data_IF_730945881288
#
_entry.id   IF_730945881288
#
_cell.length_a   1.000
_cell.length_b   1.000
_cell.length_c   1.000
_cell.angle_alpha   90.00
_cell.angle_beta   90.00
_cell.angle_gamma   90.00
#
_symmetry.space_group_name_H-M   'P 1'
#
loop_
_entity.id
_entity.type
_entity.pdbx_description
1 polymer ?
#
# COMPACT_ATOMS: atom_id res chain seq x y z
N UNK A 1 -36.15 -0.40 17.87
CA UNK A 1 -35.21 -0.55 17.03
C UNK A 1 -35.07 -1.64 16.52
N UNK A 2 -36.17 -2.00 15.53
CA UNK A 2 -35.66 -3.68 14.93
C UNK A 2 -34.98 -2.94 13.94
N UNK A 3 -33.85 -4.18 13.84
CA UNK A 3 -32.82 -4.50 13.04
C UNK A 3 -33.44 -5.81 12.15
N UNK A 4 -33.91 -5.97 10.74
CA UNK A 4 -34.13 -7.01 10.18
C UNK A 4 -33.29 -6.99 9.08
N UNK A 5 -33.11 -8.41 9.28
CA UNK A 5 -32.33 -9.20 7.75
C UNK A 5 -32.62 -9.20 6.98
N UNK A 6 -32.81 -8.67 6.18
CA UNK A 6 -33.35 -8.96 4.47
C UNK A 6 -32.27 -10.17 3.86
N UNK A 7 -33.17 -11.10 2.84
CA UNK A 7 -32.17 -12.30 2.49
C UNK A 7 -30.51 -11.99 1.33
N UNK A 8 -30.62 -10.63 1.16
CA UNK A 8 -29.56 -10.29 0.30
C UNK A 8 -28.55 -9.31 1.18
N UNK A 9 -29.29 -9.55 2.65
CA UNK A 9 -27.55 -9.07 3.89
C UNK A 9 -27.35 -7.53 4.02
N UNK A 10 -28.01 -7.33 3.44
CA UNK A 10 -28.17 -5.40 3.65
C UNK A 10 -28.70 -5.45 5.39
N UNK A 11 -28.63 -4.79 6.66
CA UNK A 11 -29.43 -3.69 7.59
C UNK A 11 -29.73 -2.78 6.97
N UNK A 12 -31.27 -2.95 6.93
CA UNK A 12 -32.01 -1.40 6.75
C UNK A 12 -32.89 -0.77 8.06
N UNK A 13 -31.71 0.30 8.74
CA UNK A 13 -32.44 0.90 9.61
C UNK A 13 -33.61 1.47 9.64
N UNK A 14 -34.45 1.37 10.22
CA UNK A 14 -36.16 1.95 10.24
C UNK A 14 -35.85 3.61 10.20
N UNK A 15 -36.89 4.43 9.85
CA UNK A 15 -36.23 5.74 8.51
C UNK A 15 -36.34 6.56 10.11
N UNK A 16 -36.46 6.18 11.51
CA UNK A 16 -36.26 7.52 12.58
C UNK A 16 -35.15 7.39 13.21
N UNK A 17 -33.99 6.53 12.76
CA UNK A 17 -32.71 6.36 13.77
C UNK A 17 -31.84 8.03 13.62
N UNK A 18 -31.54 8.08 15.12
CA UNK A 18 -30.41 9.06 14.76
C UNK A 18 -29.00 8.99 15.18
N UNK A 19 -28.40 9.80 15.03
CA UNK A 19 -26.83 9.78 15.24
C UNK A 19 -25.79 8.40 16.28
N UNK A 20 -26.65 8.85 17.32
CA UNK A 20 -26.09 7.89 18.80
C UNK A 20 -27.02 6.30 18.29
N UNK A 21 -28.26 6.39 17.57
CA UNK A 21 -28.57 4.94 17.31
C UNK A 21 -27.48 4.24 16.32
N UNK A 22 -27.45 5.23 15.27
CA UNK A 22 -26.09 4.48 14.12
C UNK A 22 -24.85 4.27 14.93
N UNK A 23 -24.53 4.86 15.73
CA UNK A 23 -22.98 4.45 16.57
C UNK A 23 -23.10 3.23 17.16
N UNK A 24 -25.11 3.39 18.34
CA UNK A 24 -25.00 1.62 18.90
C UNK A 24 -24.86 0.63 17.81
N UNK A 25 -25.53 0.61 16.24
CA UNK A 25 -25.62 0.07 15.62
C UNK A 25 -24.36 -0.63 14.90
N UNK A 26 -23.26 0.46 14.61
CA UNK A 26 -22.12 0.22 14.19
C UNK A 26 -21.18 -1.02 15.50
N UNK A 27 -21.45 -0.47 16.55
CA UNK A 27 -20.74 -1.41 17.78
C UNK A 27 -21.37 -2.55 17.88
N UNK A 28 -22.95 -2.68 17.98
CA UNK A 28 -23.87 -4.03 17.35
C UNK A 28 -23.69 -5.16 16.94
N UNK A 29 -23.29 -4.63 15.40
CA UNK A 29 -22.91 -5.09 14.14
C UNK A 29 -21.49 -6.00 14.52
N UNK A 30 -20.62 -5.01 15.00
CA UNK A 30 -19.29 -5.06 15.28
C UNK A 30 -19.07 -6.44 16.28
N UNK A 31 -19.88 -6.48 17.52
CA UNK A 31 -19.87 -7.81 18.43
C UNK A 31 -20.74 -8.97 17.94
N UNK A 32 -21.45 -8.44 17.10
CA UNK A 32 -22.31 -9.91 16.26
C UNK A 32 -21.44 -10.54 15.56
N UNK A 33 -20.64 -9.68 14.69
CA UNK A 33 -19.96 -10.27 14.20
C UNK A 33 -18.15 -10.88 14.22
N UNK A 34 -17.86 -10.15 15.50
CA UNK A 34 -16.66 -10.36 16.36
C UNK A 34 -16.88 -12.01 17.28
N UNK A 35 -18.49 -12.72 17.71
CA UNK A 35 -18.94 -13.67 17.97
C UNK A 35 -19.77 -14.49 17.22
N UNK A 36 -19.65 -14.35 15.90
CA UNK A 36 -20.39 -15.34 14.93
C UNK A 36 -19.26 -15.96 14.18
N UNK A 37 -18.79 -16.75 14.25
CA UNK A 37 -17.73 -17.93 13.26
C UNK A 37 -18.65 -17.98 12.27
N UNK A 38 -18.08 -16.87 11.27
CA UNK A 38 -19.25 -17.47 10.10
C UNK A 38 -18.09 -17.22 8.77
N UNK A 39 -17.82 -18.41 8.18
CA UNK A 39 -17.40 -18.11 6.61
C UNK A 39 -17.38 -17.36 6.00
N UNK A 40 -16.58 -16.82 4.97
CA UNK A 40 -17.23 -15.90 3.39
C UNK A 40 -18.47 -16.02 3.19
N UNK A 41 -19.11 -14.50 3.12
CA UNK A 41 -20.05 -13.79 2.67
C UNK A 41 -18.90 -12.69 1.69
N UNK A 42 -18.47 -13.10 0.42
CA UNK A 42 -18.33 -12.17 -0.59
C UNK A 42 -19.60 -11.33 -0.53
N UNK A 43 -19.36 -10.00 -0.78
CA UNK A 43 -20.73 -9.00 -1.40
C UNK A 43 -20.24 -7.93 -2.27
N UNK A 44 -20.17 -8.17 -3.29
CA UNK A 44 -20.21 -7.12 -4.75
C UNK A 44 -20.82 -5.85 -4.00
N UNK A 45 -20.17 -4.81 -3.83
CA UNK A 45 -20.46 -3.22 -3.88
C UNK A 45 -20.83 -3.06 -4.96
N UNK A 46 -22.02 -2.19 -5.73
CA UNK A 46 -21.66 -1.48 -7.12
C UNK A 46 -20.25 -0.36 -7.27
N UNK A 47 -19.84 -0.65 -8.31
CA UNK A 47 -18.61 0.47 -8.28
C UNK A 47 -19.24 1.86 -8.95
N UNK A 48 -19.80 2.53 -8.06
CA UNK A 48 -20.82 4.08 -8.34
C UNK A 48 -21.14 4.38 -6.90
N UNK A 49 -20.44 4.69 -5.83
CA UNK A 49 -20.53 4.62 -4.76
C UNK A 49 -19.59 6.04 -4.81
N UNK A 50 -20.04 7.14 -4.59
CA UNK A 50 -19.26 8.63 -4.66
C UNK A 50 -19.16 8.60 -3.24
N UNK A 51 -17.79 8.61 -2.66
CA UNK A 51 -17.43 8.64 -0.88
C UNK A 51 -16.94 9.91 -0.49
N UNK A 52 -17.50 10.97 -1.34
CA UNK A 52 -17.02 12.70 -0.93
C UNK A 52 -17.38 13.46 -0.20
N UNK A 53 -18.57 12.77 1.01
CA UNK A 53 -19.17 13.76 1.61
C UNK A 53 -18.55 14.01 3.28
N UNK A 54 -17.86 15.17 3.61
CA UNK A 54 -17.15 15.31 4.91
C UNK A 54 -17.70 14.78 6.35
N UNK A 55 -17.85 13.54 6.50
CA UNK A 55 -18.97 13.29 7.61
C UNK A 55 -18.32 11.86 7.90
N UNK A 56 -17.89 10.79 7.61
CA UNK A 56 -17.23 9.79 7.70
C UNK A 56 -16.10 9.24 8.66
N UNK A 57 -16.75 8.94 9.70
CA UNK A 57 -16.16 8.12 10.70
C UNK A 57 -15.50 6.08 10.36
N UNK A 58 -14.18 6.22 10.79
CA UNK A 58 -13.37 5.24 10.71
C UNK A 58 -13.23 4.84 12.15
N UNK A 59 -13.96 3.54 11.96
CA UNK A 59 -13.65 2.69 13.16
C UNK A 59 -13.88 0.73 12.93
N UNK A 60 -12.33 0.46 13.18
CA UNK A 60 -12.22 -1.04 13.05
C UNK A 60 -13.00 -1.32 11.60
N UNK A 61 -12.46 -1.01 10.38
CA UNK A 61 -12.89 -1.17 9.38
C UNK A 61 -14.08 -1.07 8.97
N UNK A 62 -15.15 -0.60 9.04
CA UNK A 62 -16.59 -0.25 9.05
C UNK A 62 -16.36 1.49 8.36
N UNK A 63 -16.60 1.94 7.61
CA UNK A 63 -17.42 3.45 6.91
C UNK A 63 -18.55 2.96 6.85
N UNK A 64 -19.05 4.34 7.83
CA UNK A 64 -20.77 4.53 7.66
C UNK A 64 -21.05 6.14 7.04
N UNK A 65 -21.69 5.76 5.66
CA UNK A 65 -21.82 6.85 4.94
C UNK A 65 -23.41 7.54 5.93
N UNK A 66 -23.23 8.81 6.31
CA UNK A 66 -24.37 9.47 7.57
C UNK A 66 -25.27 9.60 6.44
N UNK A 67 -25.39 10.02 5.60
CA UNK A 67 -26.29 11.05 4.63
C UNK A 67 -27.37 9.89 3.79
N UNK A 68 -26.43 8.57 3.26
CA UNK A 68 -27.13 7.61 2.87
C UNK A 68 -27.62 6.26 3.55
N UNK A 69 -27.52 6.21 4.69
CA UNK A 69 -27.92 5.20 6.10
C UNK A 69 -27.15 4.01 5.51
N UNK A 70 -26.02 4.21 5.13
CA UNK A 70 -25.40 2.62 4.66
C UNK A 70 -24.31 2.60 5.33
N UNK A 71 -23.93 1.35 5.83
CA UNK A 71 -22.79 0.63 6.64
C UNK A 71 -22.06 -0.03 6.11
N UNK A 72 -20.94 0.15 5.27
CA UNK A 72 -19.97 -1.02 4.49
C UNK A 72 -18.94 -1.41 5.40
N UNK A 73 -18.77 -2.58 5.64
CA UNK A 73 -17.11 -3.05 6.43
C UNK A 73 -16.52 -2.89 5.09
N UNK A 74 -14.94 -2.09 5.50
CA UNK A 74 -14.01 -2.54 4.43
C UNK A 74 -13.03 -3.38 5.45
N UNK A 75 -12.66 -4.43 5.47
CA UNK A 75 -11.74 -4.90 6.20
C UNK A 75 -10.21 -4.53 6.09
N UNK A 76 -10.02 -3.86 7.20
CA UNK A 76 -8.62 -3.83 6.47
C UNK A 76 -8.12 -5.04 5.69
N UNK A 77 -7.28 -5.01 5.06
CA UNK A 77 -6.67 -6.00 4.08
C UNK A 77 -5.19 -6.53 4.89
N UNK A 78 -5.64 -7.82 5.12
CA UNK A 78 -4.77 -8.95 5.56
C UNK A 78 -3.38 -8.76 5.21
N UNK A 79 -2.83 -7.51 5.24
CA UNK A 79 -1.19 -7.63 4.92
C UNK A 79 -0.78 -7.17 5.64
N UNK A 80 0.74 -7.07 5.83
CA UNK A 80 1.91 -6.06 6.63
C UNK A 80 1.73 -4.77 6.62
N UNK A 81 1.31 -4.46 7.70
CA UNK A 81 1.60 -2.80 7.56
C UNK A 81 3.15 -2.45 7.06
N UNK A 82 4.21 -2.57 7.06
CA UNK A 82 4.89 -2.41 5.97
C UNK A 82 5.16 -2.38 4.90
N UNK A 83 3.93 -3.53 4.16
CA UNK A 83 3.54 -3.51 3.08
C UNK A 83 2.71 -2.36 2.65
N UNK A 84 1.97 -2.12 3.54
CA UNK A 84 0.70 -0.69 3.04
C UNK A 84 1.60 0.13 3.26
N UNK A 85 2.35 0.54 3.91
CA UNK A 85 3.39 1.81 4.01
C UNK A 85 4.14 1.85 2.93
N UNK A 86 4.75 0.41 2.49
CA UNK A 86 5.91 0.43 0.86
C UNK A 86 4.65 0.80 0.14
N UNK A 87 3.32 0.26 -0.41
CA UNK A 87 2.64 0.95 -1.38
C UNK A 87 1.90 2.05 -1.17
N UNK A 88 1.76 2.91 0.01
CA UNK A 88 1.62 3.99 0.23
C UNK A 88 2.83 5.08 -0.43
N UNK A 89 4.03 4.74 0.17
CA UNK A 89 5.61 5.91 -0.29
C UNK A 89 5.71 5.44 -1.73
N UNK A 90 5.20 4.19 -2.19
CA UNK A 90 5.48 4.05 -3.93
C UNK A 90 4.25 4.45 -4.72
N UNK A 91 3.21 4.86 -4.62
CA UNK A 91 2.39 5.43 -5.12
C UNK A 91 1.70 6.55 -5.06
N UNK A 92 1.61 7.26 -4.26
CA UNK A 92 1.58 8.46 -3.34
C UNK A 92 2.28 9.51 -3.41
N UNK A 93 3.68 9.16 -2.70
CA UNK A 93 4.98 10.10 -2.57
C UNK A 93 5.92 9.57 -3.47
N UNK A 94 6.21 9.01 -3.99
CA UNK A 94 7.01 8.40 -4.91
C UNK A 94 8.69 8.46 -4.08
N UNK A 95 8.38 8.04 -2.82
CA UNK A 95 9.37 8.02 -2.22
C UNK A 95 10.38 6.26 -2.08
N UNK A 96 10.91 6.39 -3.15
CA UNK A 96 11.37 5.08 -3.48
C UNK A 96 12.84 4.56 -2.32
N UNK A 97 12.99 5.54 -2.17
CA UNK A 97 14.14 5.56 -0.98
C UNK A 97 13.75 5.45 0.29
N UNK A 98 12.36 5.68 0.79
CA UNK A 98 11.71 5.25 1.51
C UNK A 98 11.30 3.81 1.82
N UNK A 99 10.28 3.86 0.59
CA UNK A 99 10.11 1.83 0.29
C UNK A 99 11.08 1.07 0.61
N UNK A 100 12.55 1.34 0.02
CA UNK A 100 13.44 0.13 0.52
C UNK A 100 14.13 0.24 1.99
N UNK A 101 13.74 1.73 2.67
CA UNK A 101 13.97 1.45 4.18
C UNK A 101 12.91 0.56 5.04
N UNK A 102 11.15 1.00 4.32
CA UNK A 102 10.61 0.20 5.30
C UNK A 102 10.51 -1.20 4.78
N UNK A 103 11.06 -1.65 3.60
CA UNK A 103 10.74 -2.58 3.38
C UNK A 103 11.98 -3.70 4.21
N UNK A 104 12.97 -2.78 4.31
CA UNK A 104 14.65 -3.36 4.42
C UNK A 104 14.22 -3.88 5.83
N UNK A 105 13.96 -3.10 6.71
CA UNK A 105 13.59 -3.55 7.85
C UNK A 105 12.82 -4.53 8.17
N UNK A 106 11.69 -4.51 7.69
CA UNK A 106 10.74 -5.32 7.50
C UNK A 106 11.02 -6.96 6.69
N UNK A 107 11.39 -6.70 6.12
CA UNK A 107 12.65 -8.07 5.19
C UNK A 107 13.88 -8.95 6.72
N UNK A 108 14.32 -8.12 7.17
CA UNK A 108 15.29 -8.30 8.22
C UNK A 108 14.56 -9.26 9.49
N UNK A 109 13.69 -8.61 9.62
CA UNK A 109 12.67 -9.01 10.73
C UNK A 109 11.77 -10.60 10.30
N UNK A 110 11.58 -10.70 9.45
CA UNK A 110 10.18 -11.52 8.70
C UNK A 110 11.22 -12.59 8.38
N UNK A 111 12.38 -12.86 9.12
CA UNK A 111 13.15 -14.34 8.37
C UNK A 111 13.70 -13.90 6.73
N UNK A 112 13.78 -12.89 6.25
CA UNK A 112 14.18 -12.53 4.83
C UNK A 112 13.46 -13.35 3.61
N UNK A 113 12.41 -13.43 3.65
CA UNK A 113 12.04 -13.88 2.55
C UNK A 113 12.33 -13.26 1.02
N UNK A 114 11.98 -14.24 0.00
CA UNK A 114 12.64 -13.37 -1.27
C UNK A 114 12.00 -12.72 -1.89
N UNK A 115 10.51 -12.47 -1.91
CA UNK A 115 9.54 -11.50 -2.74
C UNK A 115 9.26 -10.54 -2.03
N UNK A 116 9.95 -9.71 -0.76
CA UNK A 116 9.89 -8.68 -0.10
C UNK A 116 11.31 -7.71 -0.71
N UNK A 117 12.63 -9.23 -1.06
CA UNK A 117 13.63 -8.56 -1.71
C UNK A 117 13.48 -7.90 -3.04
N UNK A 118 12.34 -8.70 -3.56
CA UNK A 118 12.38 -8.38 -5.19
C UNK A 118 11.61 -6.89 -4.93
N UNK A 119 10.71 -6.58 -4.07
CA UNK A 119 9.95 -5.54 -3.96
C UNK A 119 10.90 -4.09 -3.87
N UNK A 120 12.32 -4.49 -3.36
CA UNK A 120 12.83 -3.41 -2.25
C UNK A 120 14.04 -3.04 -3.70
N UNK A 121 14.47 -4.45 -4.43
CA UNK A 121 14.94 -4.21 -5.56
C UNK A 121 14.48 -3.20 -6.44
N UNK A 122 13.00 -3.47 -7.01
CA UNK A 122 11.84 -2.95 -7.67
C UNK A 122 12.29 -1.51 -7.25
N UNK A 123 12.03 -0.95 -5.90
CA UNK A 123 11.86 0.21 -5.75
C UNK A 123 13.44 1.79 -5.65
N UNK A 124 14.22 0.59 -5.48
CA UNK A 124 15.52 0.71 -5.80
C UNK A 124 16.48 1.29 -7.17
N UNK A 125 15.57 -0.16 -7.71
CA UNK A 125 15.89 0.56 -9.29
C UNK A 125 15.49 1.60 -10.09
N UNK A 126 13.98 1.87 -9.77
CA UNK A 126 12.90 2.93 -10.35
C UNK A 126 13.84 4.16 -9.48
N UNK A 127 14.42 4.64 -8.00
CA UNK A 127 14.87 5.21 -7.58
C UNK A 127 16.42 5.65 -8.63
N UNK A 128 16.88 5.07 -8.88
CA UNK A 128 17.81 4.71 -9.65
C UNK A 128 18.09 5.41 -10.91
N UNK A 129 17.00 4.70 -11.56
CA UNK A 129 16.63 5.70 -12.76
C UNK A 129 16.26 7.19 -12.94
N UNK A 130 15.29 7.33 -11.68
CA UNK A 130 15.14 8.94 -11.84
C UNK A 130 16.47 9.67 -11.42
N UNK A 131 17.36 9.08 -10.77
CA UNK A 131 19.10 10.14 -10.38
C UNK A 131 19.34 9.54 -12.22
N UNK A 132 18.85 9.31 -12.73
CA UNK A 132 19.60 9.06 -14.03
C UNK A 132 21.02 7.73 -13.67
N UNK A 133 21.06 7.21 -12.94
CA UNK A 133 21.60 5.95 -12.69
C UNK A 133 21.45 4.38 -13.30
N UNK A 134 21.21 4.88 -14.82
CA UNK A 134 20.18 3.90 -15.76
C UNK A 134 21.64 2.49 -16.04
N UNK A 135 22.41 2.36 -15.26
CA UNK A 135 23.43 1.40 -15.28
C UNK A 135 22.86 0.39 -13.92
N UNK A 136 22.97 1.31 -12.60
CA UNK A 136 22.08 0.70 -11.61
C UNK A 136 21.00 -0.07 -11.73
N UNK A 137 20.07 1.04 -12.55
CA UNK A 137 18.53 0.25 -12.73
C UNK A 137 18.43 -0.77 -12.88
N UNK A 138 19.42 -0.93 -14.22
CA UNK A 138 18.92 -1.48 -15.35
C UNK A 138 19.35 -3.26 -14.81
N UNK A 139 20.43 -3.28 -14.09
CA UNK A 139 21.28 -4.83 -12.97
C UNK A 139 20.15 -4.73 -12.18
N UNK A 140 19.54 -4.06 -11.34
CA UNK A 140 18.23 -4.19 -10.34
C UNK A 140 16.82 -4.92 -11.45
N UNK A 141 16.74 -3.97 -12.19
CA UNK A 141 15.60 -4.97 -12.91
C UNK A 141 16.02 -6.25 -13.46
N UNK A 142 16.96 -6.65 -14.13
CA UNK A 142 17.48 -8.04 -14.44
C UNK A 142 17.23 -8.44 -13.50
N UNK A 143 18.02 -8.32 -11.72
CA UNK A 143 18.03 -9.31 -10.71
C UNK A 143 16.35 -9.61 -10.26
N UNK A 144 15.02 -8.70 -10.81
CA UNK A 144 14.21 -8.51 -10.52
C UNK A 144 13.64 -9.99 -11.88
N UNK A 145 13.47 -9.49 -12.36
CA UNK A 145 12.92 -10.42 -13.73
C UNK A 145 13.58 -11.92 -13.55
N UNK A 146 14.74 -12.50 -12.85
CA UNK A 146 15.52 -13.70 -13.09
C UNK A 146 14.84 -14.26 -11.47
N UNK A 147 14.13 -13.39 -10.60
CA UNK A 147 13.49 -13.72 -9.07
C UNK A 147 12.08 -13.94 -9.67
N UNK A 148 11.51 -13.60 -9.96
CA UNK A 148 9.57 -13.14 -10.73
C UNK A 148 9.35 -14.45 -10.68
N UNK A 149 9.90 -15.50 -11.11
CA UNK A 149 9.13 -16.75 -11.24
C UNK A 149 9.43 -17.66 -9.66
N UNK A 150 10.42 -17.26 -9.20
CA UNK A 150 10.59 -18.21 -7.96
C UNK A 150 9.58 -17.66 -7.09
N UNK A 151 9.36 -16.51 -6.97
CA UNK A 151 8.43 -15.11 -5.80
C UNK A 151 7.15 -15.08 -6.50
N UNK A 152 6.37 -15.96 -7.64
CA UNK A 152 5.51 -15.50 -7.72
C UNK A 152 3.97 -16.07 -7.32
N UNK A 153 3.96 -17.06 -6.22
CA UNK A 153 3.02 -16.87 -5.48
C UNK A 153 3.34 -16.28 -4.32
N UNK A 154 3.99 -15.86 -3.84
CA UNK A 154 4.09 -14.90 -2.64
C UNK A 154 3.88 -13.58 -3.14
N UNK A 155 4.06 -13.21 -4.22
CA UNK A 155 3.57 -11.84 -4.97
C UNK A 155 2.18 -12.04 -5.34
N UNK A 156 1.59 -12.71 -5.85
CA UNK A 156 0.25 -12.86 -6.20
C UNK A 156 -0.45 -13.04 -4.63
N UNK A 157 -0.03 -13.53 -3.99
CA UNK A 157 -0.36 -13.44 -1.95
C UNK A 157 -0.62 -11.90 -2.09
N UNK A 158 0.18 -11.25 -1.98
CA UNK A 158 0.99 -9.75 -1.84
C UNK A 158 -0.47 -8.81 -2.81
N UNK A 159 -1.29 -9.56 -3.41
CA UNK A 159 -2.29 -8.51 -4.82
C UNK A 159 -1.90 -8.35 -6.22
N UNK A 160 -0.39 -8.51 -6.34
CA UNK A 160 0.07 -8.45 -7.47
C UNK A 160 0.33 -9.38 -8.02
N UNK A 161 -0.35 -8.59 -9.61
CA UNK A 161 -0.07 -9.51 -10.90
C UNK A 161 0.78 -9.45 -11.68
N UNK A 162 1.52 -10.32 -11.40
CA UNK A 162 2.83 -10.91 -11.60
C UNK A 162 3.52 -11.11 -12.94
N UNK A 163 2.43 -11.36 -13.45
CA UNK A 163 2.55 -11.68 -14.91
C UNK A 163 2.51 -9.98 -16.12
N UNK A 164 1.86 -9.35 -15.67
CA UNK A 164 1.77 -7.74 -15.76
C UNK A 164 3.04 -6.93 -15.61
N UNK A 165 3.32 -7.51 -14.14
CA UNK A 165 4.67 -6.78 -13.56
C UNK A 165 5.69 -7.17 -14.18
N UNK A 166 6.07 -8.77 -14.79
CA UNK A 166 7.15 -9.49 -15.45
C UNK A 166 7.13 -8.36 -16.87
N UNK A 167 5.93 -8.33 -17.48
CA UNK A 167 5.64 -7.46 -19.04
C UNK A 167 6.08 -5.85 -18.90
N UNK A 168 5.55 -5.44 -17.77
CA UNK A 168 6.32 -3.68 -17.18
C UNK A 168 7.69 -3.70 -16.77
N UNK A 169 7.92 -4.64 -15.61
CA UNK A 169 9.81 -4.59 -15.81
C UNK A 169 10.89 -4.91 -16.94
N UNK A 170 10.24 -5.68 -17.78
CA UNK A 170 11.21 -5.84 -19.28
C UNK A 170 10.78 -4.90 -20.29
N UNK A 171 9.69 -3.96 -20.43
CA UNK A 171 9.85 -3.57 -20.60
C UNK A 171 10.35 -2.04 -20.24
N UNK A 172 10.20 -2.00 -19.15
CA UNK A 172 11.12 -0.77 -18.74
C UNK A 172 12.48 -0.71 -19.12
N UNK A 173 12.64 -1.76 -18.64
CA UNK A 173 14.33 -2.40 -18.38
C UNK A 173 15.07 -2.41 -20.02
N UNK A 174 14.24 -2.26 -20.72
CA UNK A 174 14.52 -2.00 -22.41
C UNK A 174 14.42 -0.36 -22.73
N UNK A 175 13.62 0.07 -21.96
CA UNK A 175 13.17 1.52 -22.06
C UNK A 175 14.21 2.85 -21.28
N UNK A 176 14.99 2.27 -20.73
CA UNK A 176 15.29 2.94 -19.60
C UNK A 176 16.11 4.36 -20.47
N UNK A 177 15.79 5.28 -20.07
CA UNK A 177 16.43 6.44 -20.81
C UNK A 177 17.05 7.69 -19.53
N UNK A 178 17.59 8.30 -19.87
CA UNK A 178 18.00 9.77 -18.89
C UNK A 178 17.16 10.76 -19.15
N UNK A 179 16.67 10.46 -20.87
CA UNK A 179 15.57 11.98 -21.24
C UNK A 179 14.37 11.89 -20.77
N UNK A 180 13.75 10.98 -19.95
CA UNK A 180 12.36 11.02 -19.86
C UNK A 180 12.54 9.42 -18.41
N UNK A 181 11.88 10.34 -17.58
CA UNK A 181 11.42 9.05 -16.13
C UNK A 181 9.75 9.30 -16.16
N UNK A 182 8.65 7.91 -16.05
CA UNK A 182 8.09 7.90 -15.70
C UNK A 182 7.87 7.37 -14.27
N UNK A 183 7.00 8.00 -12.98
CA UNK A 183 6.94 6.74 -12.28
C UNK A 183 6.31 5.42 -12.60
N UNK A 184 6.74 4.49 -11.67
CA UNK A 184 6.07 3.30 -11.82
C UNK A 184 4.84 3.17 -10.78
N UNK A 185 4.16 2.12 -11.76
CA UNK A 185 2.85 1.68 -10.60
C UNK A 185 2.89 0.25 -10.79
N UNK A 186 2.29 -0.70 -9.29
CA UNK A 186 2.64 -1.90 -8.78
C UNK A 186 1.18 -2.19 -9.91
N UNK A 187 1.30 -3.35 -10.80
CA UNK A 187 0.20 -3.90 -11.10
C UNK A 187 -0.57 -4.45 -10.29
N UNK A 188 -1.53 -4.07 -9.15
CA UNK A 188 -2.60 -5.09 -8.36
C UNK A 188 -3.61 -5.34 -8.89
N UNK A 189 -3.61 -6.30 -8.34
CA UNK A 189 -5.76 -7.21 -8.98
C UNK A 189 -6.14 -7.04 -7.92
N UNK A 190 -5.97 -7.34 -6.46
CA UNK A 190 -6.86 -6.91 -5.25
C UNK A 190 -7.33 -5.63 -5.20
N UNK A 191 -8.65 -5.52 -5.44
CA UNK A 191 -9.50 -4.36 -5.41
C UNK A 191 -9.64 -3.71 -4.16
N UNK A 192 -9.56 -4.59 -2.94
CA UNK A 192 -9.79 -4.36 -1.58
C UNK A 192 -8.19 -3.04 -1.23
N UNK A 193 -7.38 -4.18 -1.37
CA UNK A 193 -6.18 -3.52 -1.03
C UNK A 193 -5.92 -2.21 -1.70
N UNK A 194 -6.09 -1.97 -2.90
CA UNK A 194 -6.16 -0.68 -3.77
C UNK A 194 -7.13 0.29 -3.19
N UNK A 195 -8.71 0.02 -2.89
CA UNK A 195 -8.90 1.16 -2.29
C UNK A 195 -8.98 1.31 -1.22
N UNK A 196 -8.54 0.24 -0.26
CA UNK A 196 -7.69 0.79 1.17
C UNK A 196 -6.48 1.97 0.52
N UNK A 197 -5.54 1.29 -0.03
CA UNK A 197 -4.65 2.74 -0.67
C UNK A 197 -4.84 3.80 -0.74
N UNK A 198 -6.12 3.93 -1.57
CA UNK A 198 -6.59 4.85 -2.04
C UNK A 198 -8.08 5.96 -0.95
N UNK A 199 -8.29 5.13 0.48
CA UNK A 199 -8.59 5.87 1.59
C UNK A 199 -7.82 6.38 2.10
N UNK A 200 -6.68 5.67 2.31
CA UNK A 200 -5.27 6.43 2.96
C UNK A 200 -4.81 7.44 2.33
N UNK A 201 -4.69 7.41 1.13
CA UNK A 201 -4.35 8.88 0.19
C UNK A 201 -5.05 9.73 0.62
N UNK A 202 -6.36 9.68 0.77
CA UNK A 202 -7.28 11.00 0.49
C UNK A 202 -7.24 11.41 2.25
N UNK A 203 -7.30 10.64 3.22
CA UNK A 203 -6.80 10.62 4.63
C UNK A 203 -5.44 11.67 4.98
N UNK A 204 -4.81 11.44 4.04
CA UNK A 204 -3.09 12.05 4.04
C UNK A 204 -2.91 13.50 3.15
N UNK A 205 -4.51 13.78 2.43
CA UNK A 205 -4.52 14.60 1.67
C UNK A 205 -3.53 14.59 0.38
N UNK A 206 -3.33 13.42 -0.24
CA UNK A 206 -2.42 12.75 -1.46
C UNK A 206 -3.20 12.15 -2.33
N UNK A 207 -2.49 12.19 -3.18
CA UNK A 207 -3.12 11.21 -4.60
C UNK A 207 -2.53 10.03 -4.78
N UNK A 208 -3.34 8.99 -4.72
CA UNK A 208 -3.31 7.50 -5.35
C UNK A 208 -2.55 7.95 -7.04
N UNK A 209 -1.60 6.71 -6.57
CA UNK A 209 -0.58 6.73 -8.17
C UNK A 209 -0.69 8.29 -8.92
N UNK A 210 -0.32 9.15 -7.51
CA UNK A 210 0.47 10.61 -8.43
C UNK A 210 1.33 10.36 -9.33
N UNK A 211 1.58 10.98 -10.28
CA UNK A 211 2.39 11.33 -11.61
C UNK A 211 2.48 12.72 -11.79
N UNK A 212 1.91 13.96 -11.28
CA UNK A 212 2.71 14.93 -10.89
C UNK A 212 4.09 15.63 -11.19
N UNK A 213 5.02 16.25 -10.96
CA UNK A 213 5.58 17.25 -11.02
C UNK A 213 7.09 15.62 -10.23
N UNK A 214 7.33 14.94 -11.10
CA UNK A 214 8.53 13.86 -10.99
C UNK A 214 9.52 14.53 -10.73
N UNK A 215 10.10 15.82 -10.79
CA UNK A 215 11.06 16.62 -10.57
C UNK A 215 11.51 16.87 -9.40
N UNK A 216 10.80 16.77 -8.78
CA UNK A 216 10.62 17.54 -7.28
C UNK A 216 11.76 16.94 -6.38
N UNK A 217 12.55 17.91 -6.56
CA UNK A 217 13.99 18.12 -5.81
C UNK A 217 13.93 17.64 -3.90
N UNK A 218 12.66 18.15 -3.65
CA UNK A 218 12.72 17.19 -1.90
C UNK A 218 12.55 15.83 -1.84
N UNK A 219 12.12 15.50 -2.69
CA UNK A 219 11.82 13.63 -2.51
C UNK A 219 13.15 13.21 -3.06
N UNK A 220 13.49 13.50 -3.82
CA UNK A 220 15.08 12.60 -4.16
C UNK A 220 16.33 12.97 -3.11
N UNK A 221 15.63 13.67 -1.99
CA UNK A 221 16.72 13.51 -1.18
C UNK A 221 16.14 14.07 0.62
N UNK A 222 15.25 13.92 0.34
CA UNK A 222 14.26 14.02 2.44
C UNK A 222 15.23 12.65 2.72
N UNK A 223 16.17 11.91 2.42
CA UNK A 223 16.60 10.59 3.03
C UNK A 223 18.54 11.32 3.47
N UNK A 224 18.88 12.58 3.20
CA UNK A 224 20.14 13.49 3.21
C UNK A 224 19.53 14.24 4.16
N UNK A 225 18.58 14.58 4.89
CA UNK A 225 17.71 15.39 5.28
C UNK A 225 17.27 14.91 7.03
N UNK A 226 17.56 13.35 6.84
CA UNK A 226 17.35 12.79 8.28
C UNK A 226 18.70 12.35 8.71
N UNK A 227 18.41 12.88 10.22
CA UNK A 227 19.65 12.62 10.98
C UNK A 227 20.36 11.48 10.66
N UNK A 228 21.87 11.32 10.56
CA UNK A 228 21.90 10.15 10.36
C UNK A 228 23.26 9.99 11.41
N UNK A 229 23.14 10.54 12.31
CA UNK A 229 24.50 10.44 13.42
C UNK A 229 24.71 9.07 13.43
N UNK A 230 23.76 8.36 14.20
CA UNK A 230 24.33 6.65 14.32
C UNK A 230 24.61 6.36 13.47
N UNK A 231 24.24 6.36 12.28
CA UNK A 231 24.98 5.62 10.92
C UNK A 231 26.32 5.88 10.87
N UNK A 232 27.01 7.43 10.98
CA UNK A 232 28.07 7.57 11.03
C UNK A 232 28.88 7.74 12.03
N UNK A 233 28.34 7.29 13.47
CA UNK A 233 28.80 6.68 14.40
C UNK A 233 29.37 5.37 14.54
N UNK A 234 28.54 4.74 13.90
CA UNK A 234 28.60 3.23 13.82
C UNK A 234 29.94 2.67 12.40
N UNK A 235 29.69 3.60 11.43
CA UNK A 235 31.12 3.67 10.26
C UNK A 235 32.18 3.96 10.82
N UNK A 236 32.22 5.17 12.03
CA UNK A 236 33.67 5.87 12.08
C UNK A 236 34.10 4.28 13.41
N UNK A 237 32.96 3.62 13.99
CA UNK A 237 33.54 2.56 15.18
C UNK A 237 34.07 1.81 14.55
N UNK A 238 33.12 1.44 13.04
CA UNK A 238 34.22 0.31 12.72
C UNK A 238 35.23 0.52 11.34
N UNK A 239 35.39 1.74 11.22
CA UNK A 239 36.74 2.19 10.55
C UNK A 239 37.96 2.34 11.72
N UNK A 240 37.86 2.68 13.31
CA UNK A 240 38.78 2.34 14.20
C UNK A 240 39.15 1.03 14.53
N UNK A 241 37.76 -0.07 14.53
CA UNK A 241 38.18 -1.14 14.82
C UNK A 241 39.12 -1.79 14.18
N UNK A 242 39.27 -1.29 12.70
CA UNK A 242 40.15 -1.48 11.77
C UNK A 242 41.45 -1.32 11.70
N UNK A 243 41.59 -0.24 12.59
CA UNK A 243 43.00 0.27 12.65
C UNK A 243 43.76 0.30 13.85
N UNK A 244 42.88 -0.94 14.97
CA UNK A 244 43.89 -1.55 16.18
C UNK A 244 44.21 -3.39 15.35
#
# INVERSE_FOLDING_TARGET
MECRINPRHFYELSAAADRADLQNCAVLLHNSFVHASVPALLYHIPLSFDFTNEGDLLYDGWIVNLDDRRVAFVTRPFYPEAYINYLYEFHCTRDYFECHEILEEYWLETGREKHWLVLIQLAVAVYHERRGNLKGSRKLLTSVLEQLDETKNQLEDLGIHTALLKEEVADRRNQLSADFYVPFNLPLHDASLEQYCLSLADQHGTEWKWDGDIHHYPLIHRHKLRDRSEVIEARNDALLAKRR
#
